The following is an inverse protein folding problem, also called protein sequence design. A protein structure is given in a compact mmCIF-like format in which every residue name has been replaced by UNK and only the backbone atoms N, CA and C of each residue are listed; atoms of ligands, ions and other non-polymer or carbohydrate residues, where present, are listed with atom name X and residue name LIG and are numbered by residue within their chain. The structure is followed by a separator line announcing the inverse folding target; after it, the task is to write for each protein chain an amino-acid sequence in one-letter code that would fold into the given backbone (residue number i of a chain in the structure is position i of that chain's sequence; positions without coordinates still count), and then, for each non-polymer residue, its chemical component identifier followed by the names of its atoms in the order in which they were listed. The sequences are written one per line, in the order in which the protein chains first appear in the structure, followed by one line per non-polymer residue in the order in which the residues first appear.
data_IF_318824343534
#
_entry.id   IF_318824343534
#
_cell.length_a   1.000
_cell.length_b   1.000
_cell.length_c   1.000
_cell.angle_alpha   90.00
_cell.angle_beta   90.00
_cell.angle_gamma   90.00
#
_symmetry.space_group_name_H-M   'P 1'
#
loop_
_entity.id
_entity.type
_entity.pdbx_description
1 polymer ?
#
# COMPACT_ATOMS: atom_id res chain seq x y z
N UNK A 1 -33.30 -35.54 46.72
CA UNK A 1 -32.13 -35.91 47.36
C UNK A 1 -31.23 -34.26 46.57
N UNK A 2 -30.98 -33.68 46.79
CA UNK A 2 -29.55 -33.65 46.35
C UNK A 2 -28.40 -33.62 47.19
N UNK A 3 -27.54 -33.68 47.02
CA UNK A 3 -26.82 -31.85 47.60
C UNK A 3 -25.40 -31.63 45.81
N UNK A 4 -25.44 -30.25 45.53
CA UNK A 4 -24.74 -29.33 46.22
C UNK A 4 -23.26 -29.70 46.09
N UNK A 5 -22.75 -28.86 45.30
CA UNK A 5 -21.28 -28.34 44.80
C UNK A 5 -21.25 -27.06 44.13
N UNK A 6 -21.10 -25.83 44.84
CA UNK A 6 -20.65 -24.53 44.60
C UNK A 6 -19.00 -24.22 44.22
N UNK A 7 -19.22 -23.62 43.68
CA UNK A 7 -17.51 -22.35 43.45
C UNK A 7 -17.83 -21.27 42.59
N UNK A 8 -18.42 -20.08 43.16
CA UNK A 8 -17.48 -18.58 43.35
C UNK A 8 -16.75 -18.16 42.02
N UNK A 9 -17.64 -17.75 41.16
CA UNK A 9 -17.75 -15.49 41.45
C UNK A 9 -16.30 -15.65 41.15
N UNK A 10 -15.51 -14.46 40.04
CA UNK A 10 -14.92 -13.19 40.19
C UNK A 10 -15.89 -12.72 38.64
N UNK A 11 -16.37 -11.73 39.34
CA UNK A 11 -17.21 -10.40 38.17
C UNK A 11 -16.20 -9.37 38.84
N UNK A 12 -15.29 -8.79 37.83
CA UNK A 12 -14.89 -7.49 38.10
C UNK A 12 -15.29 -6.38 37.06
N UNK A 13 -15.76 -5.69 37.03
CA UNK A 13 -16.92 -4.37 36.92
C UNK A 13 -15.18 -3.65 36.42
N UNK A 14 -15.39 -2.83 35.34
CA UNK A 14 -14.60 -1.52 34.97
C UNK A 14 -15.73 -0.36 34.52
N UNK A 15 -15.74 0.77 35.02
CA UNK A 15 -16.65 1.62 35.22
C UNK A 15 -16.22 2.99 34.18
N UNK A 16 -17.32 3.27 32.87
CA UNK A 16 -17.29 4.24 32.80
C UNK A 16 -17.18 5.73 33.37
N UNK A 17 -15.97 6.65 32.54
CA UNK A 17 -16.36 7.84 33.21
C UNK A 17 -16.44 8.65 31.73
N UNK A 18 -17.37 9.49 31.67
CA UNK A 18 -18.08 10.34 30.63
C UNK A 18 -18.19 11.54 31.59
N UNK A 19 -17.28 12.66 31.42
CA UNK A 19 -17.21 14.13 31.85
C UNK A 19 -17.68 15.36 30.63
N UNK A 20 -18.35 15.71 30.15
CA UNK A 20 -18.75 17.25 29.74
C UNK A 20 -17.62 17.99 29.75
N UNK A 21 -17.34 19.01 28.12
CA UNK A 21 -17.44 19.59 27.89
C UNK A 21 -18.14 20.93 28.69
N UNK A 22 -17.67 22.49 28.65
CA UNK A 22 -18.10 23.75 28.22
C UNK A 22 -17.08 24.93 28.05
N UNK A 23 -16.40 25.27 27.22
CA UNK A 23 -16.38 26.89 26.43
C UNK A 23 -15.66 27.85 27.38
N UNK A 24 -14.55 28.66 26.95
CA UNK A 24 -14.84 30.30 26.65
C UNK A 24 -13.72 30.72 26.09
N UNK A 25 -14.10 31.62 24.95
CA UNK A 25 -13.45 33.09 24.60
C UNK A 25 -11.93 32.97 24.86
N UNK A 26 -10.99 33.69 24.41
CA UNK A 26 -11.00 34.29 22.80
C UNK A 26 -9.86 35.30 22.79
N UNK A 27 -9.74 35.80 21.74
CA UNK A 27 -8.94 36.82 20.92
C UNK A 27 -7.27 37.65 21.24
N UNK A 28 -6.71 36.66 20.13
CA UNK A 28 -5.28 37.48 19.94
C UNK A 28 -5.15 38.48 19.43
N UNK A 29 -4.94 39.62 19.51
CA UNK A 29 -4.86 40.92 18.50
C UNK A 29 -3.85 40.85 18.36
N UNK A 30 -4.00 41.81 16.72
CA UNK A 30 -2.92 42.45 15.75
C UNK A 30 -2.69 43.46 16.31
N UNK A 31 -1.18 43.74 14.92
CA UNK A 31 -0.76 45.75 14.87
C UNK A 31 -0.84 46.36 15.99
N UNK A 32 0.62 47.42 15.55
CA UNK A 32 1.54 47.52 13.98
C UNK A 32 2.05 48.76 15.32
N UNK A 33 2.90 49.16 14.29
CA UNK A 33 4.11 50.87 14.34
C UNK A 33 4.72 51.07 15.29
N UNK A 34 5.60 52.28 15.41
CA UNK A 34 6.61 52.45 14.35
C UNK A 34 7.13 53.19 15.11
N UNK A 35 8.61 53.34 14.11
CA UNK A 35 9.32 54.97 13.50
C UNK A 35 10.12 55.79 14.41
N UNK A 36 10.52 56.29 14.33
CA UNK A 36 11.03 57.90 14.65
C UNK A 36 12.47 57.88 15.27
N UNK A 37 13.62 58.17 14.42
CA UNK A 37 14.94 59.18 15.10
C UNK A 37 15.31 59.71 16.39
N UNK A 38 17.10 59.99 15.87
CA UNK A 38 17.91 60.40 16.94
C UNK A 38 17.68 61.55 17.32
N UNK A 39 18.59 62.16 18.43
CA UNK A 39 19.95 62.46 17.68
C UNK A 39 20.89 62.82 19.04
N UNK A 40 22.08 63.19 18.49
CA UNK A 40 23.43 63.37 19.14
C UNK A 40 23.13 65.23 19.57
N UNK A 41 24.45 65.38 20.41
CA UNK A 41 25.41 65.71 20.14
C UNK A 41 26.35 65.12 21.31
N UNK A 42 27.84 65.69 21.56
CA UNK A 42 28.40 66.39 22.66
C UNK A 42 29.92 65.81 23.05
N UNK A 43 30.87 66.14 22.55
CA UNK A 43 32.22 65.93 22.94
C UNK A 43 32.81 67.34 23.54
N UNK A 44 33.90 67.47 24.15
CA UNK A 44 35.51 66.78 25.13
C UNK A 44 35.26 67.29 26.58
N UNK A 45 36.50 67.29 27.07
CA UNK A 45 37.89 67.84 26.77
C UNK A 45 38.83 66.83 27.56
N UNK A 46 40.01 66.67 26.99
CA UNK A 46 41.37 67.02 27.12
C UNK A 46 41.72 66.03 28.94
N UNK A 47 43.48 65.81 29.21
CA UNK A 47 44.68 65.93 28.62
C UNK A 47 46.04 64.73 29.39
N UNK A 48 47.15 65.07 28.96
CA UNK A 48 48.46 64.67 29.56
C UNK A 48 48.92 63.20 28.96
N UNK A 49 49.35 62.80 27.90
CA UNK A 49 51.23 63.53 27.88
C UNK A 49 51.66 61.78 28.82
N UNK A 50 52.70 60.64 27.85
CA UNK A 50 53.98 61.07 27.51
C UNK A 50 54.79 60.05 28.15
N UNK A 51 55.73 59.17 28.14
CA UNK A 51 56.15 59.01 26.89
C UNK A 51 56.71 57.70 26.50
N UNK A 52 56.90 57.56 24.96
CA UNK A 52 57.92 56.02 24.59
C UNK A 52 59.00 56.13 25.28
N UNK A 53 59.68 54.76 24.89
CA UNK A 53 60.86 54.53 23.77
C UNK A 53 60.86 53.27 23.16
N UNK A 54 61.91 53.51 21.78
CA UNK A 54 62.63 52.34 21.41
C UNK A 54 62.38 51.06 20.77
N UNK A 55 61.93 51.04 19.74
CA UNK A 55 62.46 49.65 19.20
C UNK A 55 64.17 49.39 18.85
N UNK A 56 64.63 48.50 18.70
CA UNK A 56 64.35 47.73 17.07
C UNK A 56 64.79 46.18 17.61
N UNK A 57 64.24 45.45 16.81
CA UNK A 57 64.51 44.35 16.03
C UNK A 57 63.79 42.92 15.33
N UNK A 58 63.64 43.13 14.24
CA UNK A 58 63.22 41.53 13.28
C UNK A 58 64.05 40.50 13.59
N UNK A 59 63.15 39.55 13.89
CA UNK A 59 63.61 38.15 13.50
C UNK A 59 62.65 37.46 12.92
N UNK A 60 63.61 36.82 11.88
CA UNK A 60 62.83 36.38 10.73
C UNK A 60 62.00 35.29 10.96
N UNK A 61 60.43 34.81 10.73
CA UNK A 61 59.37 33.84 10.43
C UNK A 61 60.56 32.69 10.06
N UNK A 62 59.93 31.57 11.01
CA UNK A 62 60.40 30.41 10.48
C UNK A 62 59.59 29.78 8.97
N UNK A 63 59.70 29.67 7.83
CA UNK A 63 59.28 28.94 6.92
C UNK A 63 58.58 27.32 7.21
N UNK A 64 57.78 27.46 7.91
CA UNK A 64 57.19 26.32 8.17
C UNK A 64 56.11 26.14 6.64
N UNK A 65 56.64 25.31 5.59
CA UNK A 65 56.00 24.63 4.40
C UNK A 65 55.66 23.40 4.41
N UNK A 66 55.01 23.11 6.05
CA UNK A 66 54.61 21.97 6.26
C UNK A 66 53.12 21.85 4.70
N UNK A 67 53.50 21.36 3.78
CA UNK A 67 52.01 20.81 3.15
C UNK A 67 51.28 19.34 3.79
N UNK A 68 50.37 20.14 5.00
CA UNK A 68 49.34 19.24 5.47
C UNK A 68 48.30 19.20 4.09
N UNK A 69 48.88 17.91 3.14
CA UNK A 69 47.39 17.22 2.65
C UNK A 69 46.82 16.60 3.46
N UNK A 70 46.16 17.00 4.42
CA UNK A 70 44.59 16.62 5.19
C UNK A 70 44.18 15.98 4.49
N UNK A 71 44.30 14.27 4.63
CA UNK A 71 43.45 13.05 3.37
C UNK A 71 42.14 13.71 3.45
N UNK A 72 41.34 13.70 2.28
CA UNK A 72 40.14 13.91 2.10
C UNK A 72 38.92 12.76 2.89
N UNK A 73 38.40 13.41 3.50
CA UNK A 73 37.36 12.60 4.46
C UNK A 73 36.85 11.71 3.79
N UNK A 74 36.58 10.56 3.78
CA UNK A 74 36.02 9.36 3.34
C UNK A 74 34.87 9.66 2.88
N UNK A 75 34.89 9.34 1.25
CA UNK A 75 32.74 9.34 1.22
C UNK A 75 32.37 8.91 2.66
N UNK A 76 30.55 9.97 2.75
CA UNK A 76 30.31 9.05 4.32
C UNK A 76 29.59 7.72 3.41
N UNK A 77 29.41 6.31 4.57
CA UNK A 77 28.72 5.73 3.51
C UNK A 77 27.29 5.93 2.76
N UNK A 78 26.72 5.67 2.33
CA UNK A 78 25.20 5.63 1.33
C UNK A 78 24.88 5.46 2.42
N UNK A 79 23.41 6.10 2.71
CA UNK A 79 22.05 5.57 3.54
C UNK A 79 21.67 4.40 3.03
N UNK A 80 21.23 3.49 3.89
CA UNK A 80 20.74 2.21 3.22
C UNK A 80 18.95 2.42 2.24
N UNK A 81 19.11 1.60 1.12
CA UNK A 81 17.89 2.14 0.22
C UNK A 81 16.88 1.14 1.06
N UNK A 82 16.12 1.70 0.63
CA UNK A 82 14.62 0.86 1.35
C UNK A 82 14.37 -0.58 1.34
N UNK A 83 14.57 -1.01 0.08
CA UNK A 83 14.73 -2.45 -0.20
C UNK A 83 15.70 -3.30 0.29
N UNK A 84 16.69 -2.72 0.77
CA UNK A 84 18.41 -3.40 2.11
C UNK A 84 17.30 -4.30 2.69
N UNK A 85 17.67 -5.81 2.49
CA UNK A 85 17.12 -6.72 3.49
C UNK A 85 15.98 -7.11 2.83
N UNK A 86 15.33 -6.84 1.74
CA UNK A 86 14.52 -8.04 0.91
C UNK A 86 15.65 -9.25 0.24
N UNK A 87 14.50 -10.29 0.49
CA UNK A 87 14.89 -11.70 -0.02
C UNK A 87 14.71 -12.09 -1.29
N UNK A 88 15.56 -11.42 -2.19
CA UNK A 88 15.37 -12.12 -4.01
C UNK A 88 15.92 -13.36 -4.51
N UNK A 89 14.49 -13.90 -5.02
CA UNK A 89 14.97 -15.41 -5.32
C UNK A 89 16.04 -15.59 -5.98
N UNK A 90 16.75 -16.66 -6.32
CA UNK A 90 17.87 -17.03 -7.22
C UNK A 90 17.72 -17.36 -8.56
N UNK A 91 17.80 -16.05 -9.62
CA UNK A 91 18.16 -16.30 -10.56
C UNK A 91 16.53 -15.21 -10.97
N UNK A 92 16.45 -14.48 -10.22
CA UNK A 92 15.18 -13.17 -10.01
C UNK A 92 16.47 -12.00 -10.24
N UNK A 93 15.28 -10.59 -10.84
CA UNK A 93 16.03 -9.16 -10.28
C UNK A 93 14.45 -8.78 -9.98
N UNK A 94 15.02 -7.85 -9.04
CA UNK A 94 14.09 -6.72 -8.51
C UNK A 94 14.24 -5.54 -9.00
N UNK A 95 13.51 -4.36 -9.52
CA UNK A 95 13.57 -3.28 -9.20
C UNK A 95 12.66 -2.49 -8.79
N UNK A 96 13.17 -1.25 -7.39
CA UNK A 96 11.99 -1.16 -6.47
C UNK A 96 12.10 0.48 -7.04
N UNK A 97 11.00 1.07 -6.57
CA UNK A 97 10.52 2.64 -6.26
C UNK A 97 9.87 2.78 -4.45
N UNK A 98 10.26 3.82 -4.15
CA UNK A 98 9.05 4.83 -3.17
C UNK A 98 7.90 5.52 -3.82
N UNK A 99 7.09 5.17 -3.65
CA UNK A 99 5.78 5.70 -3.92
C UNK A 99 4.51 5.71 -3.17
N UNK A 100 4.74 7.90 -2.50
CA UNK A 100 4.16 7.66 -1.49
C UNK A 100 4.12 7.26 -0.18
N UNK A 101 5.41 7.19 -0.20
CA UNK A 101 6.04 6.17 1.01
C UNK A 101 5.90 4.72 1.61
N UNK A 102 5.65 4.14 -0.09
CA UNK A 102 5.15 2.78 -0.23
C UNK A 102 6.50 2.11 -0.94
N UNK A 103 7.23 0.87 -0.07
CA UNK A 103 7.76 0.33 -1.61
C UNK A 103 7.19 -0.15 -2.51
N UNK A 104 7.41 -0.29 -3.60
CA UNK A 104 6.91 -0.37 -5.00
C UNK A 104 7.94 -1.30 -5.80
N UNK A 105 7.40 -2.91 -6.16
CA UNK A 105 8.51 -3.69 -7.00
C UNK A 105 7.39 -2.94 -8.38
N UNK A 106 8.49 -2.35 -9.02
CA UNK A 106 8.16 -1.92 -10.74
C UNK A 106 8.49 -2.88 -11.22
N UNK A 107 9.70 -3.71 -11.68
CA UNK A 107 9.96 -4.44 -12.58
C UNK A 107 10.37 -6.00 -11.62
N UNK A 108 10.63 -7.07 -12.50
CA UNK A 108 10.88 -8.28 -11.96
C UNK A 108 11.15 -9.54 -12.91
N UNK A 109 12.48 -9.31 -13.35
CA UNK A 109 12.63 -10.71 -13.69
C UNK A 109 13.29 -11.60 -13.41
N UNK A 110 12.59 -12.76 -14.01
CA UNK A 110 13.11 -14.31 -13.87
C UNK A 110 13.36 -14.82 -14.74
N UNK A 111 14.19 -16.25 -14.70
CA UNK A 111 14.13 -17.15 -15.73
C UNK A 111 13.28 -18.48 -16.20
N UNK A 112 12.35 -18.52 -15.33
CA UNK A 112 11.88 -19.66 -15.71
C UNK A 112 10.24 -18.75 -14.88
N UNK A 113 9.13 -19.16 -16.08
CA UNK A 113 7.94 -18.09 -15.73
C UNK A 113 6.81 -19.69 -15.48
N UNK A 114 7.21 -20.17 -14.55
CA UNK A 114 6.33 -21.11 -14.05
C UNK A 114 6.46 -21.06 -12.55
N UNK A 115 5.79 -20.80 -11.45
CA UNK A 115 5.99 -20.85 -10.28
C UNK A 115 6.87 -19.85 -9.81
N UNK A 116 7.09 -18.68 -10.23
CA UNK A 116 7.56 -17.64 -10.19
C UNK A 116 7.58 -17.00 -8.81
N UNK A 117 8.50 -16.97 -7.59
CA UNK A 117 8.54 -16.85 -6.21
C UNK A 117 8.68 -15.45 -6.06
N UNK A 118 7.93 -14.19 -5.48
CA UNK A 118 8.25 -12.77 -5.14
C UNK A 118 8.96 -12.64 -4.36
N UNK A 119 9.58 -11.31 -4.24
CA UNK A 119 10.66 -11.38 -3.20
C UNK A 119 10.23 -10.95 -1.64
N UNK A 120 10.48 -11.70 -0.60
CA UNK A 120 10.06 -11.30 0.99
C UNK A 120 10.91 -10.96 1.30
N UNK A 121 10.19 -10.47 2.81
CA UNK A 121 10.88 -9.97 4.18
C UNK A 121 10.81 -8.94 4.43
N UNK A 122 9.98 -7.39 3.93
CA UNK A 122 9.25 -6.27 4.32
C UNK A 122 7.93 -6.14 3.35
N UNK A 123 7.05 -5.18 3.81
CA UNK A 123 5.47 -5.58 3.35
C UNK A 123 5.72 -4.24 1.55
N UNK A 124 5.62 -5.19 0.84
CA UNK A 124 5.37 -3.81 -0.77
C UNK A 124 4.68 -4.04 -1.73
N UNK A 125 4.48 -3.04 -2.41
CA UNK A 125 3.28 -3.16 -3.14
C UNK A 125 3.54 -3.74 -4.75
N UNK A 126 2.77 -4.25 -5.07
CA UNK A 126 3.44 -5.23 -7.06
C UNK A 126 2.75 -3.90 -7.45
N UNK A 127 3.80 -3.29 -8.55
CA UNK A 127 3.61 -1.69 -8.74
C UNK A 127 2.95 -2.14 -10.47
N UNK A 128 2.58 -0.68 -10.96
CA UNK A 128 1.67 -1.09 -11.83
C UNK A 128 2.61 -1.36 -13.35
N UNK A 129 1.66 -2.55 -13.93
CA UNK A 129 2.50 -2.74 -15.02
C UNK A 129 3.14 -3.93 -14.86
N UNK A 130 3.45 -3.61 -13.59
CA UNK A 130 5.34 -4.76 -13.45
C UNK A 130 5.02 -6.19 -14.04
N UNK A 131 4.56 -7.22 -14.33
CA UNK A 131 3.79 -8.07 -14.84
C UNK A 131 3.05 -7.83 -16.49
N UNK A 132 3.04 -6.79 -16.94
CA UNK A 132 1.82 -6.44 -17.86
C UNK A 132 2.53 -7.52 -19.32
N UNK A 133 1.69 -7.98 -19.82
CA UNK A 133 1.97 -8.77 -21.46
C UNK A 133 3.28 -9.79 -21.11
N UNK A 134 3.37 -10.23 -19.91
CA UNK A 134 4.32 -11.36 -19.82
C UNK A 134 3.60 -12.79 -19.53
N UNK A 135 3.42 -12.84 -21.33
CA UNK A 135 2.68 -14.44 -22.02
C UNK A 135 3.88 -15.38 -20.94
N UNK A 136 4.89 -15.28 -20.58
CA UNK A 136 6.09 -16.26 -20.30
C UNK A 136 5.57 -16.78 -18.42
N UNK A 137 5.22 -15.69 -17.63
CA UNK A 137 4.79 -15.58 -16.48
C UNK A 137 3.15 -16.60 -16.70
N UNK A 138 3.13 -18.18 -16.29
CA UNK A 138 2.42 -18.88 -16.54
C UNK A 138 1.96 -19.40 -15.02
N UNK A 139 2.52 -19.24 -13.54
CA UNK A 139 2.07 -18.94 -12.27
C UNK A 139 3.17 -18.24 -11.11
N UNK A 140 2.53 -17.70 -10.59
CA UNK A 140 3.07 -17.07 -9.32
C UNK A 140 2.25 -17.21 -8.27
N UNK A 141 3.68 -17.12 -6.47
CA UNK A 141 3.25 -17.03 -5.66
C UNK A 141 3.51 -15.55 -5.01
N UNK A 142 2.24 -15.27 -4.27
CA UNK A 142 2.01 -13.78 -4.13
C UNK A 142 1.85 -14.41 -2.43
N UNK A 143 3.37 -13.41 -1.62
CA UNK A 143 3.60 -14.08 -0.15
C UNK A 143 3.00 -13.36 0.70
N UNK A 144 2.56 -13.30 1.81
CA UNK A 144 1.60 -12.53 2.92
C UNK A 144 3.26 -11.29 3.47
N UNK A 145 3.75 -10.61 2.23
CA UNK A 145 4.64 -9.65 2.40
C UNK A 145 3.86 -8.54 1.37
N UNK A 146 3.00 -9.08 0.18
CA UNK A 146 2.59 -8.29 -0.69
C UNK A 146 1.13 -7.29 0.41
N UNK A 147 1.19 -6.24 -0.33
CA UNK A 147 0.14 -5.63 0.86
C UNK A 147 -1.00 -4.67 -0.06
N UNK A 148 -0.89 -4.34 -1.33
CA UNK A 148 -1.14 -4.13 -2.53
C UNK A 148 -0.89 -4.25 -3.94
N UNK A 149 -1.90 -4.83 -4.83
CA UNK A 149 -1.62 -4.54 -6.07
C UNK A 149 -1.71 -3.48 -7.09
N UNK A 150 -1.20 -3.17 -7.50
CA UNK A 150 -1.79 -2.34 -8.24
C UNK A 150 -1.91 -2.22 -9.71
N UNK A 151 -2.52 -0.96 -10.40
CA UNK A 151 -3.22 -1.06 -11.73
C UNK A 151 -2.54 -1.89 -12.96
N UNK A 152 -3.44 -2.83 -12.91
CA UNK A 152 -3.22 -3.24 -14.58
C UNK A 152 -1.47 -4.37 -14.43
N UNK A 153 -1.05 -5.01 -13.24
CA UNK A 153 -0.03 -5.43 -12.75
C UNK A 153 0.42 -6.57 -13.41
N UNK A 154 -0.92 -7.77 -13.95
CA UNK A 154 -0.56 -8.87 -14.22
C UNK A 154 -1.72 -8.43 -15.63
N UNK A 155 -2.07 -7.48 -16.17
CA UNK A 155 -2.44 -7.41 -17.30
C UNK A 155 -2.00 -8.20 -19.08
N UNK A 156 -3.02 -8.91 -19.23
CA UNK A 156 -2.43 -10.11 -20.47
C UNK A 156 -1.42 -10.65 -19.89
N UNK A 157 -1.21 -11.33 -18.77
CA UNK A 157 -0.34 -12.56 -18.84
C UNK A 157 -0.72 -13.98 -19.09
N UNK A 158 0.39 -14.60 -18.87
CA UNK A 158 0.33 -15.84 -19.71
C UNK A 158 -0.49 -16.93 -18.30
N UNK A 159 -0.66 -16.28 -16.87
CA UNK A 159 -1.48 -16.94 -15.83
C UNK A 159 -1.92 -18.12 -15.93
N UNK A 160 -2.02 -19.21 -15.25
CA UNK A 160 -3.14 -20.46 -15.53
C UNK A 160 -4.06 -20.43 -14.21
N UNK A 161 -3.57 -19.67 -13.06
CA UNK A 161 -4.02 -19.89 -11.77
C UNK A 161 -3.90 -18.86 -11.12
N UNK A 162 -4.51 -17.85 -10.30
CA UNK A 162 -4.23 -16.69 -9.15
C UNK A 162 -4.56 -17.63 -7.56
N UNK A 163 -3.52 -16.99 -7.06
CA UNK A 163 -4.58 -16.87 -5.06
C UNK A 163 -3.73 -15.41 -4.92
N UNK A 164 -4.49 -14.76 -4.70
CA UNK A 164 -4.26 -13.15 -3.69
C UNK A 164 -4.45 -13.74 -2.24
N UNK A 165 -3.85 -13.19 -1.23
CA UNK A 165 -3.42 -14.04 -0.30
C UNK A 165 -4.20 -12.29 0.78
N UNK A 166 -4.85 -13.06 2.22
CA UNK A 166 -5.56 -12.11 2.64
C UNK A 166 -4.67 -10.71 2.97
N UNK A 167 -3.00 -11.21 2.95
CA UNK A 167 -2.40 -10.10 3.31
C UNK A 167 -2.61 -8.70 2.30
N UNK A 168 -3.10 -9.01 1.37
CA UNK A 168 -3.33 -7.81 -0.06
C UNK A 168 -4.36 -7.11 0.79
N UNK A 169 -4.46 -5.87 1.18
CA UNK A 169 -5.99 -4.81 1.08
C UNK A 169 -6.29 -4.02 0.09
N UNK A 170 -5.46 -3.89 -0.98
CA UNK A 170 -6.21 -2.89 -1.82
C UNK A 170 -5.92 -3.53 -3.16
N UNK A 171 -6.56 -3.50 -3.72
CA UNK A 171 -6.23 -4.28 -5.68
C UNK A 171 -7.12 -3.03 -6.31
N UNK A 172 -6.38 -2.89 -7.00
CA UNK A 172 -6.86 -1.72 -7.92
C UNK A 172 -7.31 -2.27 -9.48
N UNK A 173 -7.44 -1.56 -10.38
CA UNK A 173 -8.11 -1.77 -12.08
C UNK A 173 -7.29 -2.42 -12.54
N UNK A 174 -8.29 -3.45 -13.31
CA UNK A 174 -7.76 -4.20 -14.68
C UNK A 174 -6.45 -5.34 -14.53
N UNK A 175 -6.15 -5.58 -12.82
CA UNK A 175 -4.92 -6.09 -12.82
C UNK A 175 -4.43 -7.48 -13.51
N UNK A 176 -5.83 -8.73 -13.73
CA UNK A 176 -5.56 -9.44 -14.62
C UNK A 176 -6.57 -9.45 -15.68
N UNK A 177 -7.06 -8.21 -16.49
CA UNK A 177 -7.79 -8.05 -17.47
C UNK A 177 -7.11 -8.78 -18.45
N UNK A 178 -7.50 -8.97 -19.54
CA UNK A 178 -7.41 -9.89 -20.76
C UNK A 178 -6.27 -11.12 -20.66
N UNK A 179 -6.42 -11.78 -19.38
CA UNK A 179 -5.60 -12.96 -18.73
C UNK A 179 -6.15 -14.08 -20.01
N UNK A 180 -6.02 -13.88 -20.84
CA UNK A 180 -6.76 -15.35 -21.52
C UNK A 180 -6.04 -17.30 -21.41
N UNK A 181 -5.35 -17.22 -20.81
CA UNK A 181 -4.66 -18.62 -20.27
C UNK A 181 -5.68 -18.81 -18.73
N UNK A 182 -5.74 -17.57 -17.87
CA UNK A 182 -6.19 -17.64 -16.44
C UNK A 182 -7.68 -18.79 -16.32
N UNK A 183 -7.33 -19.53 -15.69
CA UNK A 183 -8.41 -20.62 -15.59
C UNK A 183 -9.30 -20.84 -14.21
N UNK A 184 -8.77 -20.21 -12.63
CA UNK A 184 -8.97 -20.17 -11.74
C UNK A 184 -8.76 -18.75 -11.14
N UNK A 185 -9.40 -18.46 -10.43
CA UNK A 185 -9.08 -17.42 -9.35
C UNK A 185 -9.02 -16.90 -7.93
N UNK A 186 -8.79 -17.33 -6.76
CA UNK A 186 -8.87 -16.97 -5.54
C UNK A 186 -8.42 -15.54 -4.86
N UNK A 187 -9.94 -15.05 -4.57
CA UNK A 187 -9.31 -13.71 -3.63
C UNK A 187 -9.64 -14.17 -2.17
N UNK A 188 -8.76 -13.98 -1.44
CA UNK A 188 -9.05 -14.52 -0.01
C UNK A 188 -9.46 -13.52 0.78
N UNK A 189 -9.50 -12.41 1.12
CA UNK A 189 -9.76 -11.09 1.81
C UNK A 189 -9.66 -10.00 1.38
N UNK A 190 -10.02 -9.21 0.37
CA UNK A 190 -10.21 -7.82 -0.04
C UNK A 190 -11.54 -6.98 0.65
N UNK A 191 -11.51 -5.75 0.89
CA UNK A 191 -13.39 -5.58 1.13
C UNK A 191 -13.93 -5.36 -0.24
N UNK A 192 -13.20 -5.44 -1.27
CA UNK A 192 -14.02 -4.94 -2.53
C UNK A 192 -13.02 -5.54 -3.84
N UNK A 193 -13.53 -6.19 -4.96
CA UNK A 193 -12.14 -6.23 -5.76
C UNK A 193 -11.93 -5.27 -6.60
N UNK A 194 -10.73 -5.67 -7.61
CA UNK A 194 -10.63 -3.98 -8.52
C UNK A 194 -11.68 -3.91 -9.80
N UNK A 195 -11.93 -2.47 -10.27
CA UNK A 195 -12.77 -2.59 -11.62
C UNK A 195 -11.92 -3.51 -12.44
N UNK A 196 -13.14 -3.89 -13.13
CA UNK A 196 -12.51 -4.73 -14.31
C UNK A 196 -11.48 -5.98 -13.99
N UNK A 197 -10.82 -6.23 -12.85
CA UNK A 197 -10.43 -7.13 -12.51
C UNK A 197 -9.85 -8.48 -12.97
N UNK A 198 -10.94 -8.69 -13.47
CA UNK A 198 -10.89 -9.86 -14.32
C UNK A 198 -11.58 -9.85 -15.76
N UNK A 199 -11.40 -8.54 -16.24
CA UNK A 199 -12.66 -8.42 -17.05
C UNK A 199 -11.87 -9.14 -18.87
N UNK A 200 -12.37 -9.98 -19.56
CA UNK A 200 -11.73 -10.45 -20.48
C UNK A 200 -11.25 -11.41 -20.94
N UNK A 201 -11.16 -12.81 -19.25
CA UNK A 201 -10.35 -13.77 -19.21
C UNK A 201 -11.44 -14.76 -19.74
N UNK A 202 -11.16 -15.09 -21.43
CA UNK A 202 -12.00 -15.87 -21.38
C UNK A 202 -11.94 -17.46 -21.43
N UNK A 203 -10.75 -17.66 -20.76
CA UNK A 203 -11.06 -19.29 -19.83
C UNK A 203 -10.80 -19.01 -18.47
N UNK A 204 -11.58 -18.40 -18.16
CA UNK A 204 -11.86 -18.35 -16.71
C UNK A 204 -12.60 -18.84 -16.39
N UNK A 205 -13.01 -20.08 -15.88
CA UNK A 205 -14.29 -21.13 -15.62
C UNK A 205 -14.86 -20.59 -13.70
N UNK A 206 -14.26 -20.80 -13.11
CA UNK A 206 -14.16 -20.43 -11.54
C UNK A 206 -13.53 -19.77 -10.87
N UNK A 207 -13.97 -18.87 -10.34
CA UNK A 207 -13.51 -17.67 -9.07
C UNK A 207 -14.20 -18.24 -7.61
N UNK A 208 -13.23 -18.04 -6.27
CA UNK A 208 -13.50 -17.99 -5.18
C UNK A 208 -13.36 -16.23 -4.61
N UNK A 209 -14.30 -15.68 -3.93
CA UNK A 209 -14.23 -14.92 -3.08
C UNK A 209 -14.40 -15.10 -1.31
N UNK A 210 -13.70 -14.69 -0.67
CA UNK A 210 -13.28 -14.89 0.46
C UNK A 210 -14.59 -14.24 1.51
N UNK A 211 -14.71 -14.38 2.57
CA UNK A 211 -15.70 -13.98 3.78
C UNK A 211 -15.44 -12.10 3.72
N UNK A 212 -14.19 -11.36 3.21
CA UNK A 212 -13.87 -10.22 3.85
C UNK A 212 -14.58 -9.23 2.20
N UNK A 213 -15.09 -10.15 1.14
CA UNK A 213 -15.54 -9.05 -0.11
C UNK A 213 -17.04 -8.54 0.07
N UNK A 214 -17.18 -7.66 0.14
CA UNK A 214 -18.08 -6.60 0.39
C UNK A 214 -18.94 -6.60 -0.63
N UNK A 215 -17.71 -6.12 -1.46
CA UNK A 215 -18.10 -5.35 -3.29
C UNK A 215 -17.69 -6.51 -4.40
N UNK A 216 -18.67 -6.39 -5.19
CA UNK A 216 -18.07 -6.95 -6.45
C UNK A 216 -18.12 -5.16 -7.39
N UNK A 217 -17.01 -4.88 -8.16
CA UNK A 217 -16.48 -3.47 -8.67
C UNK A 217 -17.05 -3.59 -10.26
N UNK A 218 -17.08 -2.32 -10.60
CA UNK A 218 -17.46 -2.15 -11.93
C UNK A 218 -16.77 -2.84 -13.12
N UNK A 219 -17.78 -3.76 -13.85
CA UNK A 219 -17.06 -5.02 -15.13
C UNK A 219 -15.83 -5.81 -14.62
N UNK A 220 -16.15 -6.47 -13.02
CA UNK A 220 -14.96 -7.29 -12.38
C UNK A 220 -14.76 -8.43 -13.10
N UNK A 221 -15.99 -9.30 -14.06
CA UNK A 221 -15.90 -10.08 -14.84
C UNK A 221 -16.16 -10.05 -16.30
N UNK A 222 -16.79 -8.51 -16.58
CA UNK A 222 -17.13 -8.38 -17.89
C UNK A 222 -16.37 -9.19 -18.98
N UNK A 223 -17.12 -9.83 -20.05
CA UNK A 223 -16.78 -10.69 -21.13
C UNK A 223 -15.70 -12.29 -20.25
N UNK A 224 -15.91 -12.57 -19.34
CA UNK A 224 -15.24 -13.44 -19.13
C UNK A 224 -15.78 -14.87 -19.40
N UNK A 225 -14.62 -15.83 -19.23
CA UNK A 225 -15.67 -17.22 -19.38
C UNK A 225 -16.08 -17.76 -17.95
N UNK A 226 -16.72 -17.20 -17.09
CA UNK A 226 -16.62 -17.60 -15.80
C UNK A 226 -18.06 -18.42 -15.71
N UNK A 227 -17.89 -19.46 -15.15
CA UNK A 227 -19.16 -20.57 -15.35
C UNK A 227 -19.37 -20.36 -13.37
N UNK A 228 -18.73 -20.71 -13.07
CA UNK A 228 -18.71 -20.63 -11.56
C UNK A 228 -18.24 -19.66 -10.67
N UNK A 229 -19.10 -19.38 -9.60
CA UNK A 229 -18.60 -18.22 -8.17
C UNK A 229 -19.25 -18.81 -7.27
N UNK A 230 -17.79 -18.45 -6.28
CA UNK A 230 -18.15 -18.87 -4.16
C UNK A 230 -18.26 -17.43 -3.85
N UNK A 231 -19.39 -17.03 -3.35
CA UNK A 231 -19.58 -15.69 -3.39
C UNK A 231 -19.76 -16.13 -1.70
N UNK A 232 -19.13 -14.87 -1.04
CA UNK A 232 -19.43 -14.59 0.58
C UNK A 232 -20.53 -14.06 1.29
N UNK A 233 -20.29 -15.12 2.48
CA UNK A 233 -21.87 -13.41 3.23
C UNK A 233 -21.68 -12.56 3.42
N UNK A 234 -20.74 -11.64 3.43
CA UNK A 234 -20.20 -10.20 3.31
C UNK A 234 -20.93 -9.30 2.50
N UNK A 235 -21.00 -10.15 1.35
CA UNK A 235 -20.94 -9.51 -0.13
C UNK A 235 -22.46 -8.88 -0.15
N UNK A 236 -22.24 -7.53 -0.19
CA UNK A 236 -23.89 -6.63 -0.14
C UNK A 236 -23.97 -5.76 -1.50
N UNK A 237 -22.42 -5.54 -2.20
CA UNK A 237 -23.00 -4.76 -3.19
C UNK A 237 -22.65 -5.63 -4.61
N UNK A 238 -23.50 -5.21 -5.72
CA UNK A 238 -22.59 -6.03 -7.70
C UNK A 238 -22.68 -4.55 -7.99
N UNK A 239 -21.36 -3.80 -8.78
CA UNK A 239 -21.52 -2.82 -9.46
C UNK A 239 -22.24 -3.24 -10.76
N UNK A 240 -22.56 -2.43 -11.73
CA UNK A 240 -22.87 -2.21 -13.03
C UNK A 240 -22.04 -3.45 -13.92
N UNK A 241 -22.34 -3.99 -14.93
CA UNK A 241 -21.70 -4.83 -15.73
C UNK A 241 -20.41 -5.85 -15.37
N UNK A 242 -20.60 -5.98 -13.53
CA UNK A 242 -19.78 -7.17 -13.04
C UNK A 242 -19.52 -8.36 -13.63
N UNK A 243 -21.14 -8.91 -14.33
CA UNK A 243 -21.23 -10.15 -14.99
C UNK A 243 -21.60 -9.98 -16.30
N UNK A 244 -21.46 -8.85 -17.08
CA UNK A 244 -21.84 -8.35 -18.48
C UNK A 244 -21.24 -9.78 -19.16
N UNK A 245 -21.82 -10.03 -20.47
CA UNK A 245 -21.30 -10.97 -21.04
C UNK A 245 -20.62 -12.23 -20.52
N UNK A 246 -21.11 -12.93 -19.33
CA UNK A 246 -20.73 -13.76 -18.53
C UNK A 246 -21.48 -15.23 -18.90
N UNK A 247 -21.05 -16.58 -18.74
CA UNK A 247 -21.85 -17.60 -18.86
C UNK A 247 -22.29 -18.21 -17.99
N UNK A 248 -22.26 -17.14 -16.64
CA UNK A 248 -22.36 -17.79 -15.40
C UNK A 248 -23.84 -18.63 -14.93
N UNK A 249 -23.32 -19.79 -14.43
CA UNK A 249 -24.43 -20.78 -14.30
C UNK A 249 -24.31 -21.60 -12.76
N UNK A 250 -23.75 -21.31 -11.57
CA UNK A 250 -23.41 -22.12 -11.02
C UNK A 250 -22.75 -20.94 -9.56
N UNK A 251 -23.76 -20.82 -8.46
CA UNK A 251 -23.43 -20.22 -7.64
C UNK A 251 -22.91 -21.38 -6.34
N UNK A 252 -21.87 -21.09 -5.82
CA UNK A 252 -21.69 -21.20 -4.42
C UNK A 252 -21.90 -20.48 -2.85
N UNK A 253 -22.74 -20.71 -2.29
CA UNK A 253 -23.09 -19.66 -1.06
C UNK A 253 -23.43 -20.62 -0.11
N UNK A 254 -22.93 -19.78 1.43
CA UNK A 254 -22.98 -20.34 2.46
C UNK A 254 -24.47 -20.47 2.92
N UNK A 255 -25.75 -20.57 2.49
CA UNK A 255 -26.89 -19.98 3.09
C UNK A 255 -27.68 -20.31 1.64
N UNK A 256 -28.78 -19.39 2.06
CA UNK A 256 -30.32 -19.57 0.57
C UNK A 256 -29.41 -18.26 0.20
N UNK A 257 -29.12 -18.29 -1.25
CA UNK A 257 -28.71 -17.30 -2.38
C UNK A 257 -30.19 -16.51 -2.48
N UNK A 258 -31.11 -17.39 -2.61
CA UNK A 258 -32.27 -17.03 -3.08
C UNK A 258 -33.00 -15.35 -2.04
N UNK A 259 -32.77 -15.94 -1.12
CA UNK A 259 -32.70 -14.62 0.26
C UNK A 259 -31.71 -13.44 0.54
N UNK A 260 -30.32 -14.22 -0.21
CA UNK A 260 -29.24 -12.96 0.14
C UNK A 260 -29.52 -12.35 -1.10
N UNK A 261 -29.73 -12.44 -2.63
CA UNK A 261 -29.58 -12.03 -3.51
C UNK A 261 -31.09 -10.76 -3.72
N UNK A 262 -32.08 -11.13 -3.00
CA UNK A 262 -32.62 -10.37 -3.18
C UNK A 262 -32.43 -8.60 -1.78
N UNK A 263 -31.25 -9.40 -0.67
CA UNK A 263 -31.03 -7.75 0.21
C UNK A 263 -29.82 -7.14 -1.09
N UNK A 264 -29.35 -8.05 -1.98
CA UNK A 264 -28.19 -7.48 -2.52
C UNK A 264 -28.51 -6.11 -3.11
N UNK A 265 -27.94 -4.75 -3.03
CA UNK A 265 -27.64 -3.27 -4.41
C UNK A 265 -26.92 -4.72 -5.61
N UNK A 266 -27.67 -4.88 -6.41
CA UNK A 266 -26.98 -5.36 -8.02
C UNK A 266 -27.50 -4.35 -8.88
N UNK A 267 -26.27 -3.48 -9.78
CA UNK A 267 -26.65 -2.82 -10.81
C UNK A 267 -26.96 -3.20 -11.80
N UNK A 268 -26.60 -2.23 -12.81
CA UNK A 268 -27.66 -2.91 -14.24
C UNK A 268 -26.60 -4.07 -15.08
N UNK A 269 -27.47 -4.48 -15.99
CA UNK A 269 -26.30 -5.71 -16.95
C UNK A 269 -25.25 -6.93 -16.17
N UNK A 270 -26.45 -7.66 -15.19
CA UNK A 270 -25.77 -8.41 -14.08
C UNK A 270 -26.37 -9.63 -14.15
N UNK A 271 -27.46 -9.52 -15.69
CA UNK A 271 -28.52 -10.67 -15.51
C UNK A 271 -27.60 -12.55 -15.54
N UNK A 272 -26.63 -12.64 -15.70
CA UNK A 272 -25.94 -13.88 -15.19
C UNK A 272 -25.58 -14.01 -13.87
N UNK A 273 -25.69 -13.17 -12.81
CA UNK A 273 -25.49 -13.43 -11.66
C UNK A 273 -27.68 -13.64 -10.90
N UNK A 274 -28.03 -13.18 -11.73
CA UNK A 274 -29.91 -13.20 -11.05
C UNK A 274 -30.13 -14.34 -12.04
N UNK A 275 -29.88 -14.92 -13.22
CA UNK A 275 -30.06 -16.20 -13.98
C UNK A 275 -29.23 -17.53 -13.26
N UNK A 276 -27.93 -17.19 -12.58
CA UNK A 276 -27.12 -18.51 -11.81
C UNK A 276 -28.10 -19.08 -11.20
N UNK A 277 -27.92 -20.37 -10.55
CA UNK A 277 -28.30 -21.68 -10.07
C UNK A 277 -27.44 -22.03 -8.85
N UNK A 278 -27.72 -21.76 -7.64
CA UNK A 278 -27.27 -22.60 -6.59
C UNK A 278 -26.85 -23.76 -6.51
N UNK A 279 -25.63 -24.65 -6.51
CA UNK A 279 -25.56 -25.87 -6.29
C UNK A 279 -25.60 -26.23 -4.51
#
# INVERSE_FOLDING_TARGET
MAPAGQNRRLAMKWRTVLCTALFLCGTVLLSACGGGEVPAPAEPPASSEVPAPSQPEEVPAPSESASSSEPEPLPEPEPPKPWDGMVIPEGCKAEWKIEQGKLVLVSYEFTNGANVLLPTGKPYSIGANCFMKNWKLTGITIPEDVVEIQQSAFQESGLKQIYIPASVKELKNDIFADCHSLTTATIENTPMTGQRIFARCKALQSVQLGEGVIRIEEGAFEHSGLKKITLPGTLSNVEKYAFDYCNLKTIVYNGDWEAKKSTLTIGEQNEALLTATQS
#
